data_IF_372887566717
#
_entry.id   IF_372887566717
#
_cell.length_a   1.000
_cell.length_b   1.000
_cell.length_c   1.000
_cell.angle_alpha   90.00
_cell.angle_beta   90.00
_cell.angle_gamma   90.00
#
_symmetry.space_group_name_H-M   'P 1'
#
loop_
_entity.id
_entity.type
_entity.pdbx_description
1 polymer ?
#
# COMPACT_ATOMS: atom_id res chain seq x y z
N UNK A 1 0.12 12.25 9.56
CA UNK A 1 0.30 11.33 7.98
C UNK A 1 0.00 10.43 8.17
N UNK A 2 -1.27 10.03 7.17
CA UNK A 2 -1.83 8.64 7.74
C UNK A 2 -1.03 7.54 6.67
N UNK A 3 -0.25 6.55 7.56
CA UNK A 3 0.59 5.25 6.50
C UNK A 3 -0.24 4.10 7.16
N UNK A 4 0.20 3.01 6.75
CA UNK A 4 0.31 2.31 6.85
C UNK A 4 0.32 1.21 8.48
N UNK A 5 -0.13 0.93 9.27
CA UNK A 5 -0.33 0.50 10.48
C UNK A 5 -0.09 -1.03 10.50
N UNK A 6 -0.92 -2.04 9.95
CA UNK A 6 -1.61 -3.17 9.66
C UNK A 6 -1.21 -3.65 7.97
N UNK A 7 -0.34 -4.94 8.25
CA UNK A 7 -0.56 -5.20 7.48
C UNK A 7 -1.07 -7.37 7.02
N UNK A 8 -1.65 -7.46 6.39
CA UNK A 8 -2.56 -8.35 6.38
C UNK A 8 -2.45 -9.22 4.56
N UNK A 9 -2.92 -10.91 4.72
CA UNK A 9 -2.72 -11.40 3.36
C UNK A 9 -4.04 -12.36 3.00
N UNK A 10 -4.76 -12.38 2.43
CA UNK A 10 -6.41 -12.98 2.37
C UNK A 10 -5.72 -14.70 1.73
N UNK A 11 -6.06 -15.65 3.17
CA UNK A 11 -6.13 -17.43 2.44
C UNK A 11 -6.59 -17.10 1.56
N UNK A 12 -6.56 -18.29 0.40
CA UNK A 12 -6.94 -18.34 -1.01
C UNK A 12 -8.14 -19.48 -0.93
N UNK A 13 -8.14 -20.48 0.24
CA UNK A 13 -8.80 -21.22 0.70
C UNK A 13 -10.02 -20.83 1.11
N UNK A 14 -10.39 -20.01 2.20
CA UNK A 14 -10.87 -19.56 2.96
C UNK A 14 -11.38 -18.03 2.52
N UNK A 15 -11.15 -17.41 2.27
CA UNK A 15 -10.68 -16.22 2.13
C UNK A 15 -10.85 -14.88 3.23
N UNK A 16 -10.65 -15.78 4.44
CA UNK A 16 -10.14 -14.87 5.50
C UNK A 16 -9.25 -14.07 5.82
N UNK A 17 -8.57 -13.19 6.64
CA UNK A 17 -7.65 -12.10 6.56
C UNK A 17 -7.14 -12.51 7.97
N UNK A 18 -5.70 -12.72 7.25
CA UNK A 18 -4.24 -12.93 8.28
C UNK A 18 -3.82 -11.71 8.53
N UNK A 19 -3.84 -11.37 9.92
CA UNK A 19 -2.82 -10.48 9.92
C UNK A 19 -1.21 -11.02 10.13
N UNK A 20 -0.38 -9.70 9.14
CA UNK A 20 1.40 -10.67 9.02
C UNK A 20 2.37 -9.10 9.76
N UNK A 21 2.85 -9.65 10.26
CA UNK A 21 3.49 -9.42 12.00
C UNK A 21 4.49 -8.05 10.97
N UNK A 22 5.46 -8.47 9.98
CA UNK A 22 6.53 -7.65 9.61
C UNK A 22 6.25 -6.90 7.90
N UNK A 23 6.82 -6.01 7.57
CA UNK A 23 6.63 -5.54 6.27
C UNK A 23 7.63 -6.26 5.24
N UNK A 24 8.20 -6.77 5.86
CA UNK A 24 9.32 -7.55 5.15
C UNK A 24 8.40 -8.94 4.88
N UNK A 25 7.80 -9.87 5.31
CA UNK A 25 7.18 -10.84 5.62
C UNK A 25 5.76 -10.49 4.44
N UNK A 26 5.49 -8.99 4.61
CA UNK A 26 4.12 -8.99 3.63
C UNK A 26 4.63 -8.72 2.46
N UNK A 27 5.72 -8.56 2.11
CA UNK A 27 6.16 -7.93 0.76
C UNK A 27 6.77 -9.26 0.05
N UNK A 28 7.69 -10.39 0.92
CA UNK A 28 7.45 -11.55 0.23
C UNK A 28 6.29 -12.23 0.00
N UNK A 29 5.20 -12.35 0.69
CA UNK A 29 3.68 -12.95 0.40
C UNK A 29 3.26 -11.95 -1.00
N UNK A 30 3.24 -10.94 -1.07
CA UNK A 30 2.67 -10.25 -2.15
C UNK A 30 3.60 -10.11 -3.13
N UNK A 31 5.39 -10.48 -3.82
CA UNK A 31 5.95 -10.74 -4.54
C UNK A 31 5.81 -11.69 -4.93
N UNK A 32 5.03 -12.76 -4.31
CA UNK A 32 5.35 -14.08 -5.22
C UNK A 32 3.19 -14.78 -4.87
N UNK A 33 2.47 -14.29 -4.43
CA UNK A 33 0.84 -14.26 -4.10
C UNK A 33 0.77 -14.91 -5.34
N UNK A 34 0.84 -14.62 -7.16
CA UNK A 34 -0.08 -15.16 -8.22
C UNK A 34 1.06 -16.79 -8.31
N UNK A 35 1.94 -16.82 -7.94
CA UNK A 35 2.57 -18.50 -8.26
C UNK A 35 2.58 -19.26 -6.65
N UNK A 36 2.89 -18.30 -5.61
CA UNK A 36 2.55 -18.73 -4.36
C UNK A 36 1.68 -18.40 -3.39
N UNK A 37 0.35 -18.73 -3.36
CA UNK A 37 -1.03 -18.00 -3.09
C UNK A 37 -1.15 -18.09 -1.26
N UNK A 38 -1.47 -17.49 -1.04
CA UNK A 38 -1.40 -17.29 0.50
C UNK A 38 -2.49 -18.40 1.30
N UNK A 39 -2.39 -19.40 2.33
CA UNK A 39 -2.76 -20.29 3.26
C UNK A 39 -2.59 -20.04 4.56
N UNK A 40 -3.82 -19.84 5.63
CA UNK A 40 -3.37 -19.89 6.97
C UNK A 40 -2.54 -20.65 7.58
N UNK A 41 -2.28 -21.80 7.18
CA UNK A 41 -1.33 -22.72 8.13
C UNK A 41 0.27 -22.16 7.45
N UNK A 42 0.05 -21.14 6.87
CA UNK A 42 1.83 -20.08 6.92
C UNK A 42 1.89 -19.61 8.24
N UNK A 43 0.58 -19.70 8.78
CA UNK A 43 1.14 -19.17 10.02
C UNK A 43 1.06 -20.24 10.91
N UNK A 44 2.12 -20.51 11.50
CA UNK A 44 2.11 -21.28 12.59
C UNK A 44 0.79 -22.02 13.72
N UNK A 45 0.25 -22.51 13.75
CA UNK A 45 -0.97 -23.34 14.54
C UNK A 45 -2.30 -22.35 13.90
N UNK A 46 -2.16 -21.44 12.79
CA UNK A 46 -3.59 -21.06 12.15
C UNK A 46 -4.31 -22.06 11.06
N UNK A 47 -5.41 -22.69 10.85
CA UNK A 47 -6.04 -23.12 10.23
C UNK A 47 -7.02 -22.47 9.82
N UNK A 48 -8.24 -22.89 8.43
CA UNK A 48 -9.06 -22.60 8.08
C UNK A 48 -10.60 -22.01 8.86
N UNK A 49 -10.30 -23.13 9.58
CA UNK A 49 -11.25 -23.14 10.84
C UNK A 49 -11.12 -21.68 11.89
N UNK A 50 -9.94 -21.32 12.17
CA UNK A 50 -9.77 -20.04 13.06
C UNK A 50 -10.71 -19.07 12.50
N UNK A 51 -11.09 -18.25 13.58
CA UNK A 51 -11.53 -16.80 13.21
C UNK A 51 -10.77 -15.94 12.22
N UNK A 52 -11.19 -14.76 11.95
CA UNK A 52 -10.17 -14.19 10.96
C UNK A 52 -9.51 -13.19 11.89
N UNK A 53 -8.40 -12.70 11.84
CA UNK A 53 -7.51 -11.82 12.56
C UNK A 53 -7.87 -10.69 12.63
N UNK A 54 -8.77 -10.38 11.78
CA UNK A 54 -9.16 -8.86 11.10
C UNK A 54 -10.22 -9.00 9.76
N UNK A 55 -11.43 -8.62 9.81
CA UNK A 55 -12.23 -8.04 8.70
C UNK A 55 -12.23 -6.70 7.96
N UNK A 56 -12.78 -6.95 6.84
CA UNK A 56 -12.61 -6.16 5.67
C UNK A 56 -13.92 -5.48 5.75
N UNK A 57 -13.95 -4.55 6.81
CA UNK A 57 -14.72 -3.72 7.03
C UNK A 57 -14.82 -2.30 6.63
N UNK A 58 -15.36 -1.29 7.50
CA UNK A 58 -15.70 0.27 7.68
C UNK A 58 -15.16 0.73 8.46
N UNK A 59 -14.70 -0.46 9.96
CA UNK A 59 -13.90 0.04 10.99
C UNK A 59 -12.32 0.86 10.71
N UNK A 60 -11.89 0.44 9.37
CA UNK A 60 -10.40 0.93 9.22
C UNK A 60 -10.51 1.23 7.10
N UNK A 61 -10.11 2.43 7.12
CA UNK A 61 -9.74 2.01 5.16
C UNK A 61 -8.92 1.03 5.06
N UNK A 62 -9.22 -0.08 3.93
CA UNK A 62 -8.50 -0.76 3.24
C UNK A 62 -7.48 -0.47 2.20
N UNK A 63 -6.58 -0.65 1.84
CA UNK A 63 -5.91 -0.17 0.31
C UNK A 63 -5.38 -2.03 0.03
N UNK A 64 -5.89 -2.48 -1.12
CA UNK A 64 -4.67 -3.45 -1.78
C UNK A 64 -4.20 -3.57 -2.40
N UNK A 65 -2.98 -3.67 -2.68
CA UNK A 65 -1.72 -3.83 -3.39
C UNK A 65 -2.13 -4.65 -4.58
N UNK A 66 -1.50 -4.45 -5.89
CA UNK A 66 -1.49 -5.39 -6.84
C UNK A 66 -0.65 -6.61 -6.86
N UNK A 67 -1.39 -7.67 -7.44
CA UNK A 67 -0.65 -9.47 -7.25
C UNK A 67 0.65 -8.93 -7.86
N UNK A 68 1.76 -9.46 -7.24
CA UNK A 68 3.22 -9.44 -7.73
C UNK A 68 4.20 -8.37 -7.83
N UNK A 69 3.67 -7.70 -6.59
CA UNK A 69 4.81 -6.48 -6.66
C UNK A 69 5.79 -6.73 -6.17
N UNK A 70 7.21 -6.44 -6.72
CA UNK A 70 8.34 -6.90 -6.14
C UNK A 70 8.74 -6.42 -4.84
N UNK A 71 9.78 -7.39 -3.76
CA UNK A 71 10.18 -6.37 -2.62
C UNK A 71 10.95 -5.52 -2.83
N UNK A 72 10.40 -4.44 -1.95
CA UNK A 72 11.49 -3.05 -1.69
C UNK A 72 12.79 -3.48 -1.53
N UNK A 73 14.07 -3.09 -2.31
CA UNK A 73 15.20 -2.98 -3.00
C UNK A 73 16.30 -3.28 -1.21
N UNK A 74 17.20 -3.85 -0.85
CA UNK A 74 18.04 -4.14 0.29
C UNK A 74 18.18 -3.04 0.56
N UNK A 75 18.04 -2.02 1.97
CA UNK A 75 18.61 -0.99 2.77
C UNK A 75 17.88 0.08 2.32
N UNK A 76 16.58 0.41 1.95
CA UNK A 76 15.14 1.17 1.58
C UNK A 76 14.05 0.44 1.74
N UNK A 77 13.47 1.67 2.41
CA UNK A 77 11.94 0.82 2.95
C UNK A 77 10.91 1.43 2.07
N UNK A 78 9.66 1.20 1.47
CA UNK A 78 8.40 1.37 1.17
C UNK A 78 8.14 2.29 1.73
N UNK A 79 7.70 3.27 1.59
CA UNK A 79 6.28 4.17 2.49
C UNK A 79 5.58 4.69 2.12
N UNK A 80 3.92 4.26 2.30
CA UNK A 80 2.69 4.48 1.48
C UNK A 80 2.02 5.81 2.25
N UNK A 81 1.80 6.52 2.09
CA UNK A 81 0.63 7.67 2.61
C UNK A 81 -0.72 8.10 1.65
N UNK A 82 -1.82 7.86 2.60
CA UNK A 82 -3.14 8.25 2.34
C UNK A 82 -3.31 9.91 2.69
N UNK A 83 -3.66 9.84 1.31
CA UNK A 83 -4.23 11.47 0.34
C UNK A 83 -5.48 11.96 1.55
N UNK A 84 -5.33 13.10 2.22
CA UNK A 84 -6.37 13.75 3.25
C UNK A 84 -7.75 13.12 2.32
N UNK A 85 -8.02 13.61 1.33
CA UNK A 85 -9.44 13.16 0.53
C UNK A 85 -9.55 11.94 0.30
N UNK A 86 -8.59 11.05 0.95
CA UNK A 86 -8.40 9.52 0.69
C UNK A 86 -8.86 9.00 -0.61
N UNK A 87 -8.95 9.61 -1.86
CA UNK A 87 -8.69 9.50 -3.03
C UNK A 87 -7.68 7.97 -3.82
N UNK A 88 -6.24 7.88 -3.50
CA UNK A 88 -5.26 6.69 -3.39
C UNK A 88 -4.28 7.52 -2.06
N UNK A 89 -3.55 6.45 -2.59
CA UNK A 89 -2.09 6.56 -1.75
C UNK A 89 -1.09 6.73 -2.41
N UNK A 90 0.08 7.82 -2.37
CA UNK A 90 1.07 7.74 -2.80
C UNK A 90 2.74 7.43 -2.29
N UNK A 91 3.10 6.45 -3.35
CA UNK A 91 4.12 5.94 -2.71
C UNK A 91 5.63 6.81 -2.36
N UNK A 92 6.02 6.19 -1.65
CA UNK A 92 7.79 6.90 -1.73
C UNK A 92 8.68 5.58 -0.87
N UNK A 93 10.16 6.18 -1.38
CA UNK A 93 11.08 5.35 -0.58
C UNK A 93 11.89 6.18 0.45
N UNK A 94 12.20 5.48 1.65
CA UNK A 94 13.34 5.84 2.41
C UNK A 94 14.73 5.21 2.01
N UNK A 95 15.41 6.44 2.04
CA UNK A 95 16.91 5.79 2.02
C UNK A 95 17.37 5.47 3.01
N UNK A 96 18.62 4.36 3.15
CA UNK A 96 19.35 3.77 4.45
C UNK A 96 19.64 5.27 5.29
N UNK A 97 19.77 6.30 4.53
CA UNK A 97 20.37 7.32 5.48
C UNK A 97 19.06 7.82 5.82
N UNK A 98 17.80 7.88 6.09
CA UNK A 98 16.53 8.12 6.63
C UNK A 98 16.14 9.42 5.44
N UNK A 99 16.63 9.80 4.33
CA UNK A 99 15.75 10.39 3.14
C UNK A 99 14.73 9.87 2.60
N UNK A 100 13.28 10.92 2.46
CA UNK A 100 12.35 10.10 1.46
C UNK A 100 12.37 10.37 0.01
N UNK A 101 12.69 9.86 -0.45
CA UNK A 101 12.65 10.33 -2.28
C UNK A 101 10.91 9.97 -2.72
N UNK A 102 10.61 10.60 -3.52
CA UNK A 102 9.08 10.52 -4.44
C UNK A 102 9.22 9.88 -5.53
N UNK A 103 10.20 10.00 -6.40
CA UNK A 103 10.67 9.66 -7.47
C UNK A 103 11.56 8.98 -8.36
N UNK A 104 11.65 8.57 -9.31
CA UNK A 104 12.64 7.69 -9.93
C UNK A 104 13.73 8.61 -10.40
N UNK A 105 13.60 9.94 -10.55
CA UNK A 105 15.06 10.56 -10.63
C UNK A 105 15.31 10.82 -9.15
N UNK A 106 14.49 11.17 -7.85
CA UNK A 106 15.02 11.47 -7.05
C UNK A 106 16.09 10.08 -6.64
N UNK A 107 15.66 9.00 -6.72
CA UNK A 107 16.47 7.73 -6.59
C UNK A 107 17.73 7.69 -7.36
N UNK A 108 17.57 8.00 -9.12
CA UNK A 108 18.71 8.01 -9.39
C UNK A 108 19.67 9.09 -8.87
N UNK A 109 19.49 10.54 -8.69
CA UNK A 109 20.63 11.52 -8.39
C UNK A 109 20.82 10.82 -6.90
N UNK A 110 19.88 9.95 -6.07
CA UNK A 110 20.72 9.23 -4.70
C UNK A 110 21.31 8.07 -5.18
N UNK A 111 21.29 7.12 -6.35
CA UNK A 111 22.11 6.37 -6.22
C UNK A 111 23.62 6.81 -7.11
N UNK A 112 23.41 7.76 -7.74
CA UNK A 112 24.39 8.42 -8.37
C UNK A 112 25.68 8.96 -7.05
N UNK A 113 24.93 10.00 -6.24
CA UNK A 113 25.40 10.38 -5.74
C UNK A 113 26.05 9.37 -3.90
N UNK A 114 25.79 8.24 -4.14
CA UNK A 114 26.11 7.21 -3.40
C UNK A 114 26.50 5.89 -3.54
N UNK A 115 28.09 5.68 -4.56
CA UNK A 115 28.65 4.45 -4.93
C UNK A 115 28.37 3.23 -4.31
N UNK A 116 28.17 3.27 -2.96
CA UNK A 116 27.97 1.89 -2.33
C UNK A 116 26.76 1.48 -2.33
N UNK A 117 25.76 1.64 -3.19
CA UNK A 117 24.51 1.14 -3.56
C UNK A 117 24.37 0.50 -4.94
N UNK A 118 25.76 0.81 -5.67
CA UNK A 118 26.12 0.30 -7.06
C UNK A 118 25.26 -1.16 -7.38
N UNK A 119 24.83 -1.86 -6.89
CA UNK A 119 24.11 -2.83 -7.22
C UNK A 119 22.56 -3.26 -6.95
N UNK A 120 22.00 -2.19 -6.82
CA UNK A 120 20.84 -1.60 -6.57
C UNK A 120 20.34 -0.86 -7.84
N UNK A 121 19.62 -1.71 -8.66
CA UNK A 121 18.44 -0.62 -10.06
C UNK A 121 17.76 0.44 -9.67
N UNK A 122 17.41 1.20 -10.41
CA UNK A 122 16.94 2.30 -10.67
C UNK A 122 15.44 1.43 -10.75
N UNK A 123 15.27 0.20 -11.66
CA UNK A 123 13.74 -0.43 -12.12
C UNK A 123 13.48 -1.84 -10.72
N UNK A 124 14.29 -1.24 -9.84
CA UNK A 124 14.12 -2.39 -8.91
C UNK A 124 12.84 -1.51 -7.92
N UNK A 125 12.49 -0.10 -8.00
CA UNK A 125 11.74 0.72 -7.46
C UNK A 125 10.30 0.74 -8.38
N UNK A 126 9.35 0.20 -7.65
CA UNK A 126 7.83 0.18 -7.92
C UNK A 126 7.22 0.96 -7.00
N UNK A 127 6.33 2.31 -8.00
CA UNK A 127 5.82 3.12 -7.45
C UNK A 127 4.10 2.95 -7.79
N UNK A 128 4.31 1.93 -8.19
CA UNK A 128 2.45 1.41 -7.94
C UNK A 128 1.81 1.32 -6.40
N UNK A 129 0.88 2.30 -6.55
CA UNK A 129 0.35 2.20 -5.36
C UNK A 129 -0.85 1.67 -5.28
N UNK A 130 -1.18 1.07 -3.90
CA UNK A 130 -2.83 0.16 -3.59
C UNK A 130 -4.05 0.94 -3.99
N UNK A 131 -4.59 0.14 -4.60
CA UNK A 131 -6.15 0.38 -4.52
C UNK A 131 -7.20 0.96 -3.04
N UNK A 132 -7.97 1.85 -2.81
CA UNK A 132 -8.48 2.27 -1.76
C UNK A 132 -9.45 1.41 -2.11
N UNK A 133 -10.18 1.07 -0.68
CA UNK A 133 -11.34 0.07 -1.08
C UNK A 133 -12.26 1.11 -0.49
N UNK A 134 -13.50 1.72 -1.48
CA UNK A 134 -14.25 2.62 -1.07
C UNK A 134 -15.13 2.86 -0.31
N UNK A 135 -15.70 1.41 0.00
CA UNK A 135 -16.71 0.75 1.06
C UNK A 135 -16.03 0.77 2.83
N UNK A 136 -14.66 0.69 2.69
CA UNK A 136 -14.17 0.82 3.89
C UNK A 136 -13.29 2.51 4.60
N UNK A 137 -13.94 3.27 3.46
CA UNK A 137 -13.86 4.64 3.78
C UNK A 137 -14.60 5.49 4.55
N UNK A 138 -14.18 5.88 6.09
CA UNK A 138 -15.12 6.62 6.41
C UNK A 138 -16.60 7.45 6.13
N UNK A 139 -17.96 7.26 5.78
CA UNK A 139 -18.58 8.21 5.97
C UNK A 139 -18.42 9.86 5.46
N UNK A 140 -18.07 10.48 6.70
CA UNK A 140 -17.77 11.56 6.51
C UNK A 140 -17.33 12.40 5.64
N UNK A 141 -16.28 11.15 5.57
CA UNK A 141 -14.85 11.56 4.07
C UNK A 141 -15.95 11.50 2.85
N UNK A 142 -16.68 10.69 2.88
CA UNK A 142 -17.16 10.25 1.08
C UNK A 142 -18.07 11.75 0.99
N UNK A 143 -18.91 12.20 2.09
CA UNK A 143 -20.12 13.44 1.91
C UNK A 143 -19.26 14.66 1.83
N UNK A 144 -17.86 14.70 2.38
CA UNK A 144 -16.96 15.86 1.62
C UNK A 144 -16.23 15.95 0.26
N UNK A 145 -16.27 14.90 -0.07
CA UNK A 145 -15.34 14.48 -1.56
C UNK A 145 -16.34 14.53 -1.76
N UNK A 146 -17.91 14.07 -1.85
CA UNK A 146 -19.08 14.14 -2.88
C UNK A 146 -19.49 16.12 -3.06
N UNK A 147 -19.68 16.71 -2.09
CA UNK A 147 -19.38 17.51 -1.79
C UNK A 147 -18.60 18.96 -2.43
N UNK A 148 -17.45 18.66 -2.31
CA UNK A 148 -16.44 18.87 -3.37
C UNK A 148 -16.53 19.07 -4.49
N UNK A 149 -17.00 17.65 -5.00
CA UNK A 149 -17.33 17.89 -6.50
C UNK A 149 -18.48 18.20 -6.75
N UNK A 150 -19.87 18.33 -6.33
CA UNK A 150 -20.57 19.30 -6.39
C UNK A 150 -20.69 20.80 -6.56
N UNK A 151 -19.62 21.27 -5.82
CA UNK A 151 -18.93 22.68 -6.50
C UNK A 151 -18.55 22.91 -6.95
N UNK A 152 -17.60 22.36 -7.72
CA UNK A 152 -16.41 22.32 -8.58
C UNK A 152 -17.34 22.31 -10.40
N UNK A 153 -18.46 21.43 -9.84
CA UNK A 153 -19.47 21.45 -11.04
C UNK A 153 -20.44 22.92 -11.34
N UNK A 154 -20.36 23.25 -10.23
CA UNK A 154 -21.49 24.32 -10.51
C UNK A 154 -20.75 26.20 -10.74
N UNK A 155 -18.84 25.45 -10.51
CA UNK A 155 -17.87 26.89 -10.43
C UNK A 155 -17.87 27.08 -12.23
N UNK A 156 -17.99 25.74 -13.36
CA UNK A 156 -18.12 25.98 -14.14
C UNK A 156 -19.38 26.28 -15.24
N UNK A 157 -20.50 26.33 -14.37
CA UNK A 157 -21.54 26.75 -15.20
C UNK A 157 -21.76 28.84 -15.50
N UNK A 158 -21.27 29.28 -15.00
CA UNK A 158 -21.27 30.77 -14.61
C UNK A 158 -20.14 31.08 -15.74
N UNK A 159 -19.99 31.10 -16.59
CA UNK A 159 -18.96 31.75 -17.68
C UNK A 159 -19.21 30.90 -19.25
N UNK A 160 -20.39 31.63 -19.17
CA UNK A 160 -21.11 31.31 -21.15
C UNK A 160 -21.95 32.46 -21.53
#
# INVERSE_FOLDING_TARGET
MRSVDTYAAQCEKCMKWRVIETEEEYEEIRSKIVENPFYCNRKPGISCEDPADIECDASRTWVIDKPGLPKTPGGFKRSLVLRRDFSKMDAYYITPTGKKLRTRNEIAAFLEANPKYKGVSIEDFNFTSPKVMEETVPEDVKKATASASSKKVKASKDAA
#
